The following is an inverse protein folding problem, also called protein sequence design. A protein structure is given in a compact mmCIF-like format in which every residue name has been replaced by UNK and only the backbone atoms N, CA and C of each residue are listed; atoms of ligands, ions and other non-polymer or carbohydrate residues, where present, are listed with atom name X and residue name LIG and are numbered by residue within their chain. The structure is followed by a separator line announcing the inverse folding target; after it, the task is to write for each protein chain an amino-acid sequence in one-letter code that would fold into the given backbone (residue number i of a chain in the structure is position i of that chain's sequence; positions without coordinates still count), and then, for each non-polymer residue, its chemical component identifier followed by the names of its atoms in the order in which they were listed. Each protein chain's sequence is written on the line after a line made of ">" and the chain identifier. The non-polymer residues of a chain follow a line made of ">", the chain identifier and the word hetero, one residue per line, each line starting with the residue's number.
data_IF_646368421140
#
_entry.id   IF_646368421140
#
_cell.length_a   1.000
_cell.length_b   1.000
_cell.length_c   1.000
_cell.angle_alpha   90.00
_cell.angle_beta   90.00
_cell.angle_gamma   90.00
#
_symmetry.space_group_name_H-M   'P 1'
#
loop_
_entity.id
_entity.type
_entity.pdbx_description
1 polymer ?
#
# COMPACT_ATOMS: atom_id res chain seq x y z
N UNK A 1 -7.49 -10.88 -26.14
CA UNK A 1 -5.89 -10.29 -26.42
C UNK A 1 -4.91 -10.03 -24.07
N UNK A 2 -6.31 -9.59 -23.74
CA UNK A 2 -5.48 -9.89 -21.75
C UNK A 2 -5.61 -11.75 -21.69
N UNK A 3 -6.62 -12.83 -22.50
CA UNK A 3 -6.75 -14.00 -22.71
C UNK A 3 -5.28 -14.57 -22.92
N UNK A 4 -4.00 -14.36 -23.34
CA UNK A 4 -3.15 -15.11 -23.74
C UNK A 4 -2.55 -15.04 -22.20
N UNK A 5 -2.15 -13.51 -21.48
CA UNK A 5 -1.26 -13.10 -20.37
C UNK A 5 -2.02 -13.84 -19.26
N UNK A 6 -3.27 -14.44 -19.29
CA UNK A 6 -3.78 -15.05 -18.46
C UNK A 6 -3.97 -16.95 -18.42
N UNK A 7 -3.75 -17.41 -19.99
CA UNK A 7 -3.41 -18.39 -20.24
C UNK A 7 -1.66 -18.78 -19.78
N UNK A 8 -0.82 -18.06 -20.54
CA UNK A 8 0.55 -18.26 -20.61
C UNK A 8 1.51 -17.33 -19.75
N UNK A 9 2.23 -17.95 -19.46
CA UNK A 9 3.18 -17.25 -18.18
C UNK A 9 4.27 -15.90 -18.95
N UNK A 10 3.68 -15.80 -20.38
CA UNK A 10 4.07 -14.29 -20.99
C UNK A 10 3.72 -13.23 -20.97
N UNK A 11 4.99 -12.30 -21.24
CA UNK A 11 4.67 -10.30 -21.06
C UNK A 11 3.84 -10.37 -22.22
N UNK A 12 3.04 -9.44 -22.06
CA UNK A 12 2.63 -9.05 -24.08
C UNK A 12 2.61 -7.14 -23.48
N UNK A 13 3.48 -6.41 -24.20
CA UNK A 13 3.15 -5.53 -24.18
C UNK A 13 2.38 -4.41 -25.68
N UNK A 14 2.09 -3.61 -25.49
CA UNK A 14 2.18 -2.60 -26.43
C UNK A 14 2.97 -1.66 -26.71
N UNK A 15 3.03 -1.31 -27.72
CA UNK A 15 4.53 -0.11 -28.56
C UNK A 15 3.59 0.32 -28.96
N UNK A 16 3.61 1.71 -28.57
CA UNK A 16 3.07 3.05 -29.49
C UNK A 16 3.96 4.52 -29.30
N UNK A 17 3.83 4.47 -30.49
CA UNK A 17 4.52 5.49 -31.12
C UNK A 17 3.93 6.86 -31.46
N UNK A 18 4.22 8.08 -30.71
CA UNK A 18 3.53 9.15 -31.07
C UNK A 18 3.91 10.43 -32.26
N UNK A 19 3.08 10.11 -33.29
CA UNK A 19 3.39 10.85 -34.41
C UNK A 19 2.76 11.89 -35.13
N UNK A 20 2.88 13.04 -35.71
CA UNK A 20 2.71 14.19 -35.96
C UNK A 20 3.21 15.43 -35.67
N UNK A 21 2.86 16.82 -35.95
CA UNK A 21 3.60 17.97 -36.12
C UNK A 21 2.26 19.04 -34.93
N UNK A 22 2.81 19.59 -34.49
CA UNK A 22 2.49 20.82 -33.56
C UNK A 22 1.04 19.89 -32.64
N UNK A 23 -0.38 20.45 -33.15
CA UNK A 23 -1.62 20.14 -32.53
C UNK A 23 -2.21 18.79 -32.66
N UNK A 24 -1.35 18.20 -33.33
CA UNK A 24 -2.23 16.82 -34.57
C UNK A 24 -1.55 15.96 -33.92
N UNK A 25 -0.53 15.45 -32.72
CA UNK A 25 -0.20 14.21 -32.26
C UNK A 25 -1.39 13.12 -31.93
N UNK A 26 -0.59 11.78 -32.68
CA UNK A 26 -1.84 10.70 -32.35
C UNK A 26 -0.64 9.61 -31.83
N UNK A 27 -1.05 8.63 -30.92
CA UNK A 27 -0.73 7.35 -30.67
C UNK A 27 -0.71 6.45 -31.29
N UNK A 28 0.12 6.32 -32.69
CA UNK A 28 0.02 5.32 -33.04
C UNK A 28 0.47 3.96 -32.60
N UNK A 29 -0.47 3.10 -32.44
CA UNK A 29 -0.07 1.28 -32.49
C UNK A 29 0.97 0.67 -33.53
N UNK A 30 2.12 0.76 -32.90
CA UNK A 30 2.95 -0.04 -33.81
C UNK A 30 3.49 -1.59 -33.94
N UNK A 31 3.26 -2.36 -32.88
CA UNK A 31 2.99 -3.46 -32.85
C UNK A 31 3.13 -4.08 -31.17
N UNK A 32 3.02 -5.42 -31.19
CA UNK A 32 3.08 -6.10 -29.44
C UNK A 32 4.35 -6.85 -29.33
N UNK A 33 5.07 -6.44 -28.17
CA UNK A 33 6.05 -7.34 -27.82
C UNK A 33 5.60 -8.26 -26.88
N UNK A 34 6.19 -9.96 -26.94
CA UNK A 34 5.85 -10.97 -26.26
C UNK A 34 7.12 -11.49 -25.67
N UNK A 35 7.51 -11.28 -24.30
CA UNK A 35 8.67 -11.54 -24.01
C UNK A 35 10.18 -11.12 -24.43
N UNK A 36 9.62 -9.49 -24.40
CA UNK A 36 11.05 -8.90 -25.18
C UNK A 36 11.45 -9.20 -26.48
N UNK A 37 10.82 -9.57 -27.56
CA UNK A 37 10.55 -9.46 -29.21
C UNK A 37 9.57 -9.14 -29.33
N UNK A 38 9.76 -8.42 -30.32
CA UNK A 38 9.34 -7.06 -31.04
C UNK A 38 8.43 -7.85 -32.45
N UNK A 39 7.12 -8.25 -32.04
CA UNK A 39 6.42 -8.21 -33.19
C UNK A 39 5.53 -6.73 -34.14
N UNK A 40 5.76 -7.04 -35.21
CA UNK A 40 5.05 -6.21 -36.02
C UNK A 40 3.46 -6.29 -35.55
N UNK A 41 2.69 -5.51 -36.14
CA UNK A 41 0.89 -4.91 -36.28
C UNK A 41 0.77 -5.77 -36.47
N UNK A 42 -0.30 -7.31 -36.00
CA UNK A 42 -0.83 -8.44 -36.82
C UNK A 42 -1.78 -7.75 -37.57
N UNK A 43 -2.15 -8.33 -39.13
CA UNK A 43 -2.55 -8.30 -40.28
C UNK A 43 -4.24 -9.25 -40.15
N UNK A 44 -4.77 -9.02 -39.03
CA UNK A 44 -6.10 -10.01 -38.74
C UNK A 44 -7.00 -8.94 -38.71
N UNK A 45 -8.52 -10.36 -38.60
CA UNK A 45 -9.94 -9.71 -38.55
C UNK A 45 -10.75 -9.98 -36.85
N UNK A 46 -9.87 -10.91 -36.45
CA UNK A 46 -11.03 -11.87 -35.77
C UNK A 46 -9.79 -11.89 -34.80
N UNK A 47 -9.87 -12.30 -33.11
CA UNK A 47 -8.82 -12.28 -32.36
C UNK A 47 -8.43 -13.84 -32.40
N UNK A 48 -9.26 -14.58 -32.60
CA UNK A 48 -8.56 -16.44 -32.56
C UNK A 48 -7.21 -16.13 -34.06
N UNK A 49 -7.44 -15.39 -35.14
CA UNK A 49 -6.64 -15.04 -36.20
C UNK A 49 -5.70 -14.63 -35.93
N UNK A 50 -5.84 -13.49 -34.88
CA UNK A 50 -4.68 -12.46 -34.42
C UNK A 50 -3.38 -13.11 -33.41
N UNK A 51 -3.82 -14.03 -32.93
CA UNK A 51 -3.67 -15.26 -32.02
C UNK A 51 -2.36 -16.01 -32.44
N UNK A 52 -3.32 -17.01 -33.79
CA UNK A 52 -2.49 -17.62 -34.45
C UNK A 52 -1.27 -16.90 -35.00
N UNK A 53 -1.98 -15.72 -35.62
CA UNK A 53 -0.57 -15.26 -36.67
C UNK A 53 0.70 -14.70 -36.03
N UNK A 54 0.46 -13.66 -34.21
CA UNK A 54 0.98 -13.24 -33.49
C UNK A 54 2.33 -14.96 -33.25
N UNK A 55 1.50 -16.08 -32.88
CA UNK A 55 2.33 -16.71 -32.32
C UNK A 55 3.43 -17.36 -33.45
N UNK A 56 2.79 -17.59 -34.79
CA UNK A 56 4.10 -17.53 -35.78
C UNK A 56 5.21 -17.07 -35.84
N UNK A 57 4.38 -15.51 -35.69
CA UNK A 57 5.65 -14.72 -36.08
C UNK A 57 6.81 -14.85 -34.81
N UNK A 58 6.29 -14.64 -33.57
CA UNK A 58 7.28 -15.22 -32.26
C UNK A 58 7.98 -16.23 -32.60
N UNK A 59 7.20 -17.00 -32.89
CA UNK A 59 8.06 -18.01 -32.85
C UNK A 59 9.44 -18.09 -34.68
N UNK A 60 8.92 -17.92 -35.49
CA UNK A 60 9.88 -17.17 -36.63
C UNK A 60 10.83 -16.13 -35.83
N UNK A 61 11.29 -15.01 -35.30
CA UNK A 61 11.65 -14.28 -34.78
C UNK A 61 12.80 -14.39 -33.44
N UNK A 62 11.85 -15.74 -32.77
CA UNK A 62 12.93 -16.81 -31.82
C UNK A 62 14.18 -17.58 -32.50
N UNK A 63 13.24 -18.00 -33.63
CA UNK A 63 14.25 -19.14 -34.32
C UNK A 63 15.22 -18.28 -35.24
N UNK A 64 14.99 -16.57 -35.36
CA UNK A 64 15.95 -15.87 -36.13
C UNK A 64 16.75 -15.40 -34.88
N UNK A 65 17.27 -15.47 -33.38
CA UNK A 65 17.46 -15.19 -32.33
C UNK A 65 18.05 -16.48 -32.00
N UNK A 66 19.62 -16.92 -32.73
CA UNK A 66 20.16 -17.79 -32.14
C UNK A 66 20.22 -17.85 -30.20
N UNK A 67 20.35 -16.72 -29.91
CA UNK A 67 20.26 -17.20 -28.75
C UNK A 67 18.82 -16.75 -28.12
N UNK A 68 18.78 -17.24 -27.26
CA UNK A 68 17.30 -17.18 -26.62
C UNK A 68 17.09 -16.05 -26.02
N UNK A 69 16.21 -15.17 -26.15
CA UNK A 69 15.53 -13.48 -25.47
C UNK A 69 15.96 -13.82 -24.28
N UNK A 70 16.53 -13.17 -23.26
CA UNK A 70 16.92 -13.07 -21.97
C UNK A 70 15.34 -12.46 -21.75
N UNK A 71 14.47 -13.22 -21.29
CA UNK A 71 13.26 -13.33 -20.80
C UNK A 71 13.35 -11.31 -20.11
N UNK A 72 12.46 -10.53 -20.17
CA UNK A 72 12.14 -9.49 -19.55
C UNK A 72 11.94 -9.95 -18.20
N UNK A 73 13.06 -10.34 -17.59
CA UNK A 73 12.51 -10.81 -16.10
C UNK A 73 11.90 -9.42 -15.20
N UNK A 74 10.40 -9.06 -15.64
CA UNK A 74 9.91 -8.32 -14.71
C UNK A 74 10.36 -9.14 -13.57
N UNK A 75 11.17 -8.39 -12.47
CA UNK A 75 10.74 -8.19 -11.12
C UNK A 75 9.69 -7.84 -11.08
N UNK A 76 8.29 -8.18 -11.06
CA UNK A 76 7.56 -7.87 -10.57
C UNK A 76 7.51 -8.08 -8.64
N UNK A 77 8.67 -7.16 -8.47
CA UNK A 77 8.51 -6.90 -7.22
C UNK A 77 6.99 -6.68 -6.20
N UNK A 78 6.96 -7.83 -5.50
CA UNK A 78 5.61 -8.09 -4.94
C UNK A 78 5.20 -6.99 -4.35
N UNK A 79 3.88 -5.72 -4.80
CA UNK A 79 3.57 -4.56 -4.19
C UNK A 79 3.95 -4.32 -2.61
N UNK A 80 3.45 -5.66 -2.45
CA UNK A 80 3.78 -5.81 -0.32
C UNK A 80 5.47 -5.73 0.26
N UNK A 81 6.29 -6.28 -0.64
CA UNK A 81 7.39 -6.72 -1.07
C UNK A 81 8.45 -4.65 -1.22
N UNK A 82 7.95 -3.91 -1.91
CA UNK A 82 8.16 -2.85 -2.40
C UNK A 82 7.88 -1.85 -1.19
N UNK A 83 6.41 -2.05 -0.45
CA UNK A 83 5.53 -1.10 0.38
C UNK A 83 6.40 -1.59 1.77
N UNK A 84 7.00 -2.68 2.08
CA UNK A 84 7.63 -3.28 3.39
C UNK A 84 9.06 -2.85 3.30
N UNK A 85 9.60 -2.32 2.25
CA UNK A 85 10.93 -2.11 2.14
C UNK A 85 10.88 -0.30 2.25
N UNK A 86 10.10 0.28 2.08
CA UNK A 86 9.70 1.50 2.76
C UNK A 86 9.13 1.80 3.89
N UNK A 87 8.42 0.80 4.27
CA UNK A 87 7.34 0.91 5.51
C UNK A 87 7.45 -0.28 6.17
N UNK A 88 9.24 -0.73 7.22
CA UNK A 88 9.59 -1.83 7.76
C UNK A 88 8.68 -2.06 8.99
N UNK A 89 8.19 -0.63 9.45
CA UNK A 89 6.85 -1.04 10.89
C UNK A 89 6.24 -1.44 10.49
N UNK A 90 5.10 -1.99 9.22
CA UNK A 90 4.20 -2.38 8.64
C UNK A 90 4.70 -4.24 9.24
N UNK A 91 5.96 -4.23 9.24
CA UNK A 91 6.28 -5.58 9.32
C UNK A 91 5.43 -6.26 10.68
N UNK A 92 5.50 -5.19 11.65
CA UNK A 92 4.77 -6.24 13.01
C UNK A 92 3.73 -6.35 12.88
N UNK A 93 2.65 -5.84 11.70
CA UNK A 93 1.61 -6.60 11.81
C UNK A 93 1.52 -8.49 11.00
N UNK A 94 2.83 -8.47 10.02
CA UNK A 94 3.22 -9.44 9.10
C UNK A 94 2.94 -9.17 7.90
N UNK A 95 3.13 -10.03 6.90
CA UNK A 95 3.34 -9.73 5.34
C UNK A 95 1.66 -10.56 4.96
N UNK A 96 1.28 -11.51 5.42
CA UNK A 96 -0.04 -11.26 5.04
C UNK A 96 -1.14 -10.45 5.48
N UNK A 97 -0.99 -10.18 6.59
CA UNK A 97 -1.76 -8.60 6.94
C UNK A 97 -1.60 -7.50 5.94
N UNK A 98 0.12 -7.05 5.58
CA UNK A 98 -0.13 -5.35 4.52
C UNK A 98 -0.47 -6.88 3.65
N UNK A 99 -0.84 -7.78 2.76
CA UNK A 99 -1.10 -8.41 1.44
C UNK A 99 -2.52 -8.30 1.77
N UNK A 100 -3.38 -8.70 2.85
CA UNK A 100 -4.72 -8.69 3.02
C UNK A 100 -5.41 -7.07 2.64
N UNK A 101 -4.80 -6.12 2.88
CA UNK A 101 -5.23 -4.42 3.32
C UNK A 101 -4.09 -3.70 2.24
N UNK A 102 -3.58 -4.17 1.24
CA UNK A 102 -2.97 -3.35 0.37
C UNK A 102 -3.71 -2.38 -0.88
N UNK A 103 -5.20 -2.55 -0.78
CA UNK A 103 -6.16 -2.14 -1.03
C UNK A 103 -6.47 -0.21 -0.56
N UNK A 104 -5.92 -0.50 1.09
CA UNK A 104 -6.25 0.56 1.96
C UNK A 104 -4.42 0.93 2.49
N UNK A 105 -3.68 1.57 0.85
CA UNK A 105 -2.34 1.40 0.89
C UNK A 105 -2.01 3.20 1.89
N UNK A 106 -2.98 3.57 1.44
CA UNK A 106 -2.76 5.54 2.08
C UNK A 106 -3.20 5.40 3.70
N UNK A 107 -4.06 4.13 3.98
CA UNK A 107 -4.02 4.10 5.47
C UNK A 107 -2.81 3.54 6.20
N UNK A 108 -2.50 2.21 5.11
CA UNK A 108 -1.24 1.62 6.20
C UNK A 108 -0.06 3.11 5.97
N UNK A 109 -0.10 3.42 4.89
CA UNK A 109 1.45 4.47 5.11
C UNK A 109 0.63 5.59 6.72
N UNK A 110 -0.16 6.01 6.82
CA UNK A 110 -0.52 6.81 7.89
C UNK A 110 0.04 5.93 8.96
N UNK A 111 -0.34 4.71 9.30
CA UNK A 111 0.00 3.95 10.30
C UNK A 111 1.42 3.65 10.25
N UNK A 112 2.20 3.33 9.43
CA UNK A 112 3.49 3.53 9.56
C UNK A 112 4.16 4.49 9.88
N UNK A 113 3.76 5.85 9.42
CA UNK A 113 4.45 7.31 9.72
C UNK A 113 4.15 7.32 11.11
N UNK A 114 3.13 6.94 11.63
CA UNK A 114 2.48 7.31 13.04
C UNK A 114 3.91 6.23 14.13
N UNK A 115 4.25 4.88 13.40
CA UNK A 115 4.69 4.00 14.29
C UNK A 115 6.19 4.39 14.45
N UNK A 116 6.64 5.48 12.95
CA UNK A 116 8.09 5.41 12.54
C UNK A 116 8.39 6.73 13.72
N UNK A 117 7.60 7.75 14.10
CA UNK A 117 7.28 8.63 14.72
C UNK A 117 7.24 7.84 16.19
N UNK A 118 6.61 7.08 16.68
CA UNK A 118 6.50 6.34 18.05
C UNK A 118 6.44 5.07 17.71
N UNK A 119 8.39 4.72 17.60
CA UNK A 119 8.50 3.53 17.68
C UNK A 119 8.34 2.21 18.68
N UNK A 120 7.87 2.72 19.86
CA UNK A 120 7.19 1.89 21.15
C UNK A 120 5.87 0.88 20.62
N UNK A 121 5.05 1.40 19.38
CA UNK A 121 3.88 0.86 19.46
C UNK A 121 4.23 -0.48 18.42
N UNK A 122 5.35 -0.37 17.47
CA UNK A 122 5.90 -1.57 16.78
C UNK A 122 5.92 -2.63 17.89
N UNK A 123 6.65 -2.77 18.64
CA UNK A 123 7.01 -3.56 20.09
C UNK A 123 5.60 -4.00 20.45
N UNK A 124 4.70 -3.20 20.93
CA UNK A 124 3.41 -3.44 20.95
C UNK A 124 2.09 -4.28 20.18
N UNK A 125 2.40 -3.93 18.44
CA UNK A 125 1.98 -4.74 17.88
C UNK A 125 2.76 -6.27 17.72
N UNK A 126 3.78 -6.58 17.41
CA UNK A 126 4.44 -7.61 17.33
C UNK A 126 4.33 -8.41 18.86
N UNK A 127 3.92 -8.14 20.02
CA UNK A 127 3.70 -8.99 20.89
C UNK A 127 2.23 -9.54 20.93
N UNK A 128 1.52 -9.24 19.81
CA UNK A 128 -0.25 -9.17 20.53
C UNK A 128 -0.49 -9.98 19.07
N UNK A 129 0.10 -10.24 18.19
CA UNK A 129 -0.25 -10.72 16.76
C UNK A 129 -1.21 -10.32 16.27
N UNK A 130 -1.75 -9.29 15.79
CA UNK A 130 -3.01 -8.30 15.00
C UNK A 130 -2.91 -9.19 13.98
N UNK A 131 -3.43 -10.07 13.46
CA UNK A 131 -3.30 -10.72 11.92
C UNK A 131 -4.82 -10.68 11.28
N UNK A 132 -5.86 -10.04 12.38
CA UNK A 132 -6.97 -9.80 12.30
C UNK A 132 -7.73 -8.72 12.10
N UNK A 133 -7.04 -7.96 12.45
CA UNK A 133 -7.26 -6.82 12.04
C UNK A 133 -7.34 -5.80 11.08
N UNK A 134 -8.44 -4.86 11.31
CA UNK A 134 -8.75 -3.81 10.27
C UNK A 134 -7.73 -2.86 10.36
N UNK A 135 -7.20 -2.07 9.07
CA UNK A 135 -6.42 -0.90 9.59
C UNK A 135 -7.16 0.30 10.66
N UNK A 136 -8.23 0.48 10.17
CA UNK A 136 -9.05 1.97 10.66
C UNK A 136 -9.18 1.50 12.45
N UNK A 137 -9.39 0.27 12.60
CA UNK A 137 -9.19 -0.30 14.44
C UNK A 137 -7.85 0.24 14.83
N UNK A 138 -6.65 0.43 13.87
CA UNK A 138 -5.96 1.57 14.52
C UNK A 138 -6.31 2.88 14.99
N UNK A 139 -6.58 3.02 16.00
CA UNK A 139 -6.66 4.54 16.65
C UNK A 139 -4.90 4.78 17.25
N UNK A 140 -4.50 6.25 16.69
CA UNK A 140 -3.65 6.73 17.76
C UNK A 140 -4.10 7.93 18.11
N UNK A 141 -3.79 8.79 19.65
CA UNK A 141 -4.36 9.48 20.44
C UNK A 141 -3.08 10.36 21.25
N UNK A 142 -2.76 11.50 20.96
CA UNK A 142 -1.81 12.23 21.12
C UNK A 142 -2.34 13.25 22.08
N UNK A 143 -1.66 13.27 23.58
CA UNK A 143 -2.12 14.17 24.36
C UNK A 143 -1.49 15.62 24.06
N UNK A 144 -2.39 16.71 23.97
CA UNK A 144 -2.08 18.09 23.56
C UNK A 144 -0.80 18.94 23.91
N UNK A 145 -0.31 18.21 25.20
CA UNK A 145 0.95 18.83 26.04
C UNK A 145 2.03 17.92 25.41
N UNK A 146 1.67 16.77 24.88
CA UNK A 146 2.67 16.04 24.62
C UNK A 146 3.24 14.96 25.74
N UNK A 147 2.67 15.02 26.60
CA UNK A 147 3.65 14.32 27.83
C UNK A 147 2.75 12.70 27.85
N UNK A 148 2.36 12.64 27.25
CA UNK A 148 1.51 10.99 26.70
C UNK A 148 1.10 10.81 25.25
N UNK A 149 1.28 9.25 24.46
CA UNK A 149 0.99 8.82 23.61
C UNK A 149 -0.05 7.36 23.58
N UNK A 150 -0.93 7.63 22.83
CA UNK A 150 -1.48 6.08 23.34
C UNK A 150 -2.03 5.47 22.25
N UNK A 151 -2.27 4.24 21.73
CA UNK A 151 -2.36 3.46 20.98
C UNK A 151 -3.64 2.54 21.12
N UNK A 152 -4.60 2.56 20.65
CA UNK A 152 -5.51 1.92 20.87
C UNK A 152 -5.72 0.47 19.41
N UNK A 153 -6.29 -0.06 19.66
CA UNK A 153 -5.70 -1.36 18.88
C UNK A 153 -7.51 -2.39 18.99
N UNK A 154 -7.88 -2.15 20.62
CA UNK A 154 -9.87 -2.55 20.56
C UNK A 154 -9.83 -1.93 21.56
N UNK A 155 -11.54 -1.22 21.20
CA UNK A 155 -11.63 -0.52 22.54
C UNK A 155 -12.58 -1.46 23.73
N UNK A 156 -12.16 -0.88 25.01
CA UNK A 156 -11.71 0.73 25.22
C UNK A 156 -10.11 0.03 25.82
N UNK A 157 -9.77 -0.32 26.07
CA UNK A 157 -8.17 -0.44 26.24
C UNK A 157 -7.08 -0.44 25.12
N UNK A 158 -6.14 0.96 25.79
CA UNK A 158 -5.07 1.51 24.90
C UNK A 158 -3.49 1.05 25.47
N UNK A 159 -2.98 0.87 25.05
CA UNK A 159 -1.27 0.98 25.80
C UNK A 159 -0.95 2.32 25.37
N UNK A 160 -0.87 3.01 26.67
CA UNK A 160 -0.11 4.45 26.58
C UNK A 160 1.16 4.88 27.37
N UNK A 161 2.11 5.46 26.64
CA UNK A 161 3.18 5.62 26.61
C UNK A 161 3.81 7.12 27.64
N UNK A 162 4.88 6.72 28.69
CA UNK A 162 4.46 8.17 29.28
C UNK A 162 5.85 7.88 30.05
N UNK A 163 6.96 8.92 29.67
CA UNK A 163 8.35 9.24 30.44
C UNK A 163 8.86 8.02 30.18
N UNK A 164 9.01 7.34 28.91
CA UNK A 164 9.16 5.97 28.30
C UNK A 164 8.79 4.97 28.95
N UNK A 165 8.11 4.41 29.82
CA UNK A 165 7.47 3.71 30.34
C UNK A 165 5.92 3.55 29.43
N UNK A 166 5.64 1.94 28.55
CA UNK A 166 4.66 2.20 28.38
C UNK A 166 3.60 0.78 29.05
N UNK A 167 2.02 0.95 29.05
CA UNK A 167 1.19 0.60 29.79
C UNK A 167 -0.02 0.31 29.63
N UNK A 168 -0.62 -1.09 29.58
CA UNK A 168 -2.02 -1.18 28.97
C UNK A 168 -2.44 -0.40 29.79
N UNK A 169 -3.50 0.49 29.47
CA UNK A 169 -4.59 1.60 30.71
C UNK A 169 -6.47 1.45 29.82
N UNK A 170 -7.10 1.26 30.43
CA UNK A 170 -8.91 1.41 30.23
C UNK A 170 -8.40 2.99 29.76
N UNK A 171 -8.76 3.69 28.79
CA UNK A 171 -8.79 4.61 27.73
C UNK A 171 -10.35 5.22 27.41
N UNK A 172 -10.86 5.93 28.74
CA UNK A 172 -12.19 6.66 28.16
C UNK A 172 -12.55 8.06 28.03
N UNK A 173 -12.40 7.98 26.49
CA UNK A 173 -12.65 9.45 25.83
C UNK A 173 -14.03 9.71 25.03
N UNK A 174 -14.06 11.11 25.53
CA UNK A 174 -15.91 11.49 25.22
C UNK A 174 -14.79 12.39 23.82
N UNK A 175 -15.59 12.61 22.76
CA UNK A 175 -15.73 13.73 21.36
C UNK A 175 -15.89 15.00 21.74
N UNK A 176 -14.95 15.92 22.27
CA UNK A 176 -15.11 17.42 22.23
C UNK A 176 -15.67 18.13 20.50
N UNK A 177 -14.05 18.42 19.75
CA UNK A 177 -14.70 19.21 18.33
C UNK A 177 -13.78 18.82 17.56
N UNK A 178 -13.72 19.42 16.27
CA UNK A 178 -13.13 19.43 15.04
C UNK A 178 -11.85 20.33 15.60
N UNK A 179 -10.28 19.96 15.36
CA UNK A 179 -9.56 21.63 15.43
C UNK A 179 -8.16 21.26 14.79
N UNK A 180 -7.59 22.01 13.78
CA UNK A 180 -6.82 21.88 13.05
C UNK A 180 -5.23 21.41 13.94
N UNK A 181 -4.98 20.51 13.59
CA UNK A 181 -3.41 20.37 14.10
C UNK A 181 -2.92 19.43 13.18
N UNK A 182 -1.31 19.95 13.19
CA UNK A 182 -0.29 19.46 12.27
C UNK A 182 -1.23 19.33 10.72
N UNK A 183 -1.43 20.60 10.79
CA UNK A 183 -1.92 21.04 9.32
C UNK A 183 -3.16 20.26 8.61
N UNK A 184 -3.87 19.20 9.20
CA UNK A 184 -5.00 18.40 9.17
C UNK A 184 -6.02 18.72 10.14
N UNK A 185 -7.22 19.09 9.78
CA UNK A 185 -8.21 18.74 10.78
C UNK A 185 -8.50 17.75 11.38
N UNK A 186 -8.26 16.97 12.97
CA UNK A 186 -8.59 16.66 13.94
C UNK A 186 -9.03 16.40 14.91
N UNK A 187 -9.96 15.22 15.27
CA UNK A 187 -10.80 15.12 16.53
C UNK A 187 -10.22 15.27 17.55
N UNK A 188 -10.63 16.05 18.55
CA UNK A 188 -10.19 16.42 20.12
C UNK A 188 -11.27 15.69 20.50
N UNK A 189 -10.77 15.05 21.80
CA UNK A 189 -10.96 14.29 22.85
C UNK A 189 -10.65 14.47 23.85
N UNK A 190 -11.77 14.30 24.98
CA UNK A 190 -11.62 14.71 26.88
C UNK A 190 -11.22 13.59 27.11
N UNK A 191 -11.04 13.60 28.02
CA UNK A 191 -11.06 12.30 29.22
C UNK A 191 -12.36 12.48 29.74
N UNK A 192 -12.83 11.24 29.78
CA UNK A 192 -14.46 11.08 30.79
C UNK A 192 -13.92 10.10 31.75
N UNK A 193 -14.89 10.08 32.68
CA UNK A 193 -15.14 8.97 33.92
C UNK A 193 -13.98 8.93 35.12
N UNK A 194 -13.43 8.29 35.32
CA UNK A 194 -12.42 8.27 36.72
C UNK A 194 -11.22 8.65 35.74
N UNK A 195 -10.95 8.47 34.02
CA UNK A 195 -9.89 9.32 33.77
C UNK A 195 -9.39 11.12 33.62
N UNK A 196 -11.02 11.39 33.95
CA UNK A 196 -11.10 13.16 34.34
C UNK A 196 -10.03 13.67 35.43
N UNK A 197 -10.27 12.56 36.32
CA UNK A 197 -9.68 12.94 37.37
C UNK A 197 -8.03 12.23 37.37
N UNK A 198 -7.72 11.70 36.79
CA UNK A 198 -6.18 10.72 36.64
C UNK A 198 -5.65 11.02 36.09
N UNK A 199 -6.35 11.21 34.52
CA UNK A 199 -4.95 11.59 33.69
C UNK A 199 -4.06 12.94 33.86
N UNK A 200 -2.95 12.83 33.31
CA UNK A 200 -2.15 14.26 33.59
C UNK A 200 -2.83 15.44 32.70
N UNK A 201 -3.32 14.64 31.02
CA UNK A 201 -3.37 15.58 29.78
C UNK A 201 -5.05 15.78 29.83
N UNK A 202 -5.25 17.39 29.57
CA UNK A 202 -6.59 17.42 29.31
C UNK A 202 -7.41 17.01 28.22
N UNK A 203 -6.78 17.22 27.01
CA UNK A 203 -6.92 16.80 25.54
C UNK A 203 -6.02 16.19 24.92
N UNK A 204 -6.70 15.08 24.06
CA UNK A 204 -6.41 14.42 23.15
C UNK A 204 -6.68 14.52 21.73
N UNK A 205 -5.60 14.38 20.65
CA UNK A 205 -5.69 14.38 19.09
C UNK A 205 -5.45 12.96 19.04
N UNK A 206 -6.72 12.58 17.90
CA UNK A 206 -6.56 11.81 17.34
C UNK A 206 -6.15 12.02 16.23
N UNK A 207 -4.84 11.77 15.90
CA UNK A 207 -3.82 11.69 14.47
C UNK A 207 -4.25 10.40 13.58
N UNK A 208 -5.02 9.76 13.47
CA UNK A 208 -5.03 8.36 12.86
C UNK A 208 -6.25 8.81 11.83
#
# INVERSE_FOLDING_TARGET
>A
MWELAEKYDVGVWYEYVRVGTWVNQYDVFCGVVVDGVRLDQPYCRAVEECVEEMLRDYRREVERLREAPEPALVIKIDPVEELLREWPELGAFGVEWVRKWLDLRDRLVEIAKVMRRFPWMVDVIRQRHMSILHPYAVEVYVARDGSETCLSLNTPNAFCARDGAVKETRLELEFSRYEAYEEKIREVYRPKGLLAFTTAAREYVKIL
#
